data_IF_286647708234
#
_entry.id   IF_286647708234
#
_cell.length_a   1.000
_cell.length_b   1.000
_cell.length_c   1.000
_cell.angle_alpha   90.00
_cell.angle_beta   90.00
_cell.angle_gamma   90.00
#
_symmetry.space_group_name_H-M   'P 1'
#
loop_
_entity.id
_entity.type
_entity.pdbx_description
1 polymer ?
#
# COMPACT_ATOMS: atom_id res chain seq x y z
N UNK A 1 2.02 -1.36 24.72
CA UNK A 1 2.41 -0.18 23.96
C UNK A 1 1.67 0.45 23.16
N UNK A 2 0.89 1.41 22.77
CA UNK A 2 -0.06 1.82 22.08
C UNK A 2 1.16 2.22 21.07
N UNK A 3 0.39 2.67 20.01
CA UNK A 3 0.66 3.70 18.57
C UNK A 3 0.31 4.45 17.88
N UNK A 4 0.93 5.34 17.34
CA UNK A 4 0.15 6.50 16.86
C UNK A 4 0.18 7.03 15.19
N UNK A 5 -0.67 7.19 14.52
CA UNK A 5 -1.00 6.94 13.22
C UNK A 5 -0.95 8.83 12.75
N UNK A 6 -0.54 9.46 12.12
CA UNK A 6 -0.87 10.59 11.55
C UNK A 6 -1.76 10.45 9.96
N UNK A 7 -2.51 10.91 9.87
CA UNK A 7 -3.49 10.66 8.45
C UNK A 7 -3.37 12.55 7.95
N UNK A 8 -3.10 12.46 6.89
CA UNK A 8 -3.27 13.57 5.76
C UNK A 8 -5.02 13.26 5.64
N UNK A 9 -5.43 14.10 6.36
CA UNK A 9 -6.96 13.49 6.58
C UNK A 9 -8.02 14.86 5.09
N UNK A 10 -7.30 15.66 4.24
CA UNK A 10 -7.38 15.81 3.48
C UNK A 10 -7.36 15.63 1.55
N UNK A 11 -6.63 14.08 2.10
CA UNK A 11 -5.76 13.77 0.91
C UNK A 11 -6.88 12.66 0.10
N UNK A 12 -6.98 12.76 -1.20
CA UNK A 12 -7.86 11.64 -1.72
C UNK A 12 -8.99 12.35 -2.38
N UNK A 13 -9.65 11.87 -3.33
CA UNK A 13 -10.40 12.44 -4.48
C UNK A 13 -12.04 12.42 -3.36
N UNK A 14 -12.02 12.07 -2.24
CA UNK A 14 -13.06 12.32 -1.26
C UNK A 14 -12.52 13.02 0.07
N UNK A 15 -11.42 13.08 0.31
CA UNK A 15 -10.92 13.52 1.23
C UNK A 15 -11.73 12.88 2.54
N UNK A 16 -12.22 14.25 3.19
CA UNK A 16 -12.54 14.30 4.86
C UNK A 16 -13.98 12.53 5.17
N UNK A 17 -14.69 12.83 3.53
CA UNK A 17 -15.44 11.59 3.38
C UNK A 17 -15.14 10.30 3.96
N UNK A 18 -13.52 10.14 3.24
CA UNK A 18 -13.17 8.73 3.30
C UNK A 18 -12.54 8.48 4.57
N UNK A 19 -11.32 9.64 4.85
CA UNK A 19 -10.37 9.49 5.60
C UNK A 19 -11.08 9.65 7.24
N UNK A 20 -12.09 10.49 7.55
CA UNK A 20 -12.72 10.62 8.89
C UNK A 20 -13.37 9.35 9.68
N UNK A 21 -14.37 8.82 8.20
CA UNK A 21 -14.72 7.60 9.37
C UNK A 21 -14.31 6.81 8.84
N UNK A 22 -12.92 6.12 8.07
CA UNK A 22 -12.14 5.48 8.53
C UNK A 22 -10.90 5.13 9.95
N UNK A 23 -10.95 6.53 9.88
CA UNK A 23 -10.13 6.61 11.32
C UNK A 23 -10.89 6.46 12.61
N UNK A 24 -12.09 7.13 12.86
CA UNK A 24 -12.93 6.23 13.68
C UNK A 24 -12.95 4.60 14.07
N UNK A 25 -13.41 4.08 13.00
CA UNK A 25 -13.40 2.84 12.66
C UNK A 25 -12.30 2.32 13.32
N UNK A 26 -11.21 2.40 12.79
CA UNK A 26 -10.04 1.72 12.90
C UNK A 26 -9.14 2.24 14.55
N UNK A 27 -9.69 3.09 15.12
CA UNK A 27 -9.50 3.21 16.64
C UNK A 27 -10.40 2.75 17.69
N UNK A 28 -11.89 2.76 16.43
CA UNK A 28 -12.99 1.78 17.43
C UNK A 28 -12.41 0.38 17.64
N UNK A 29 -11.99 -0.28 16.73
CA UNK A 29 -11.80 -1.81 16.83
C UNK A 29 -10.43 -2.09 16.94
N UNK A 30 -9.91 -0.88 17.40
CA UNK A 30 -8.46 -1.67 18.01
C UNK A 30 -7.89 -0.35 19.02
N UNK A 31 -8.09 -0.78 20.27
CA UNK A 31 -7.66 -0.34 21.59
C UNK A 31 -6.47 0.38 21.66
N UNK A 32 -5.49 -0.16 21.16
CA UNK A 32 -4.06 0.25 21.38
C UNK A 32 -3.54 1.51 20.13
N UNK A 33 -4.48 1.69 19.34
CA UNK A 33 -4.52 2.71 18.22
C UNK A 33 -4.60 4.31 18.44
N UNK A 34 -4.13 5.47 18.19
CA UNK A 34 -4.64 6.74 17.91
C UNK A 34 -4.22 7.38 17.15
N UNK A 35 -4.73 8.19 16.28
CA UNK A 35 -5.12 8.57 15.32
C UNK A 35 -4.56 10.56 15.48
N UNK A 36 -3.79 11.28 14.66
CA UNK A 36 -3.56 12.54 14.31
C UNK A 36 -4.19 12.95 12.88
N UNK A 37 -5.04 13.23 13.17
CA UNK A 37 -6.05 13.73 12.51
C UNK A 37 -5.04 15.26 11.37
N UNK A 38 -4.51 15.08 9.90
CA UNK A 38 -3.83 16.03 10.00
C UNK A 38 -4.81 16.64 8.38
N UNK A 39 -4.73 18.29 9.05
CA UNK A 39 -5.38 19.50 7.69
C UNK A 39 -6.02 20.36 8.47
N UNK A 40 -6.86 21.25 7.63
CA UNK A 40 -7.63 22.60 8.01
C UNK A 40 -8.85 21.84 9.43
N UNK A 41 -8.42 22.87 10.59
CA UNK A 41 -8.64 22.51 11.33
C UNK A 41 -10.02 22.31 11.27
N UNK A 42 -11.27 23.65 11.07
CA UNK A 42 -12.19 23.62 11.19
C UNK A 42 -12.49 22.61 10.44
N UNK A 43 -12.47 22.31 9.07
CA UNK A 43 -13.16 21.35 8.01
C UNK A 43 -12.70 19.86 8.43
N UNK A 44 -12.13 19.67 9.36
CA UNK A 44 -11.37 18.38 10.23
C UNK A 44 -12.62 18.47 11.32
N UNK A 45 -12.41 19.23 12.33
CA UNK A 45 -13.37 18.99 13.81
C UNK A 45 -15.19 18.87 13.23
N UNK A 46 -15.27 20.18 12.01
CA UNK A 46 -16.95 19.87 11.26
C UNK A 46 -17.31 18.34 11.06
N UNK A 47 -16.44 17.69 10.52
CA UNK A 47 -16.35 16.75 9.44
C UNK A 47 -16.13 15.20 10.57
N UNK A 48 -15.47 15.48 11.71
CA UNK A 48 -15.17 14.49 12.74
C UNK A 48 -16.41 14.50 13.34
N UNK A 49 -16.76 15.86 13.99
CA UNK A 49 -18.60 15.96 14.63
C UNK A 49 -19.40 15.52 14.37
N UNK A 50 -19.43 15.29 12.71
CA UNK A 50 -20.96 14.78 11.94
C UNK A 50 -20.66 13.35 12.33
N UNK A 51 -19.22 12.41 11.93
CA UNK A 51 -19.48 11.51 11.58
C UNK A 51 -19.31 10.69 12.67
N UNK A 52 -19.22 11.30 14.19
CA UNK A 52 -19.04 10.82 15.54
C UNK A 52 -20.28 10.58 15.90
N UNK A 53 -21.08 11.30 15.42
CA UNK A 53 -22.67 11.47 15.98
C UNK A 53 -23.27 10.79 14.68
N UNK A 54 -23.23 10.56 13.66
CA UNK A 54 -23.75 9.33 12.89
C UNK A 54 -23.82 7.81 12.95
N UNK A 55 -22.22 7.56 13.22
CA UNK A 55 -22.01 6.45 13.88
C UNK A 55 -22.02 6.14 14.92
N UNK A 56 -22.42 7.01 16.48
CA UNK A 56 -22.47 6.82 17.47
C UNK A 56 -21.41 6.56 17.97
N UNK A 57 -20.26 6.99 18.00
CA UNK A 57 -18.69 7.09 18.60
C UNK A 57 -18.98 7.25 19.80
N UNK A 58 -18.43 6.82 20.53
CA UNK A 58 -18.66 6.76 22.59
C UNK A 58 -17.05 7.70 22.22
N UNK A 59 -17.01 8.42 23.76
CA UNK A 59 -16.32 9.61 24.21
C UNK A 59 -14.56 8.60 24.37
N UNK A 60 -14.47 7.74 25.24
CA UNK A 60 -13.36 6.98 25.08
C UNK A 60 -12.38 6.94 23.71
N UNK A 61 -13.60 6.82 22.59
CA UNK A 61 -12.59 6.47 21.30
C UNK A 61 -12.04 7.44 20.41
N UNK A 62 -13.23 8.81 20.90
CA UNK A 62 -12.64 10.01 20.37
C UNK A 62 -11.50 10.69 20.96
N UNK A 63 -11.48 10.27 22.39
CA UNK A 63 -10.51 10.84 22.99
C UNK A 63 -8.77 10.68 22.40
N UNK A 64 -8.93 9.38 21.52
CA UNK A 64 -7.84 8.75 21.21
C UNK A 64 -7.67 9.79 19.91
N UNK A 65 -8.31 10.42 19.71
CA UNK A 65 -8.07 11.12 18.07
C UNK A 65 -7.66 12.94 18.35
N UNK A 66 -6.97 12.99 17.64
CA UNK A 66 -6.39 14.09 17.75
C UNK A 66 -6.40 15.27 16.32
N UNK A 67 -6.37 16.32 16.63
CA UNK A 67 -6.01 16.84 15.10
C UNK A 67 -5.44 18.05 15.21
N UNK A 68 -4.20 17.90 14.25
CA UNK A 68 -3.30 19.04 13.73
C UNK A 68 -3.49 20.00 12.40
N UNK A 69 -2.83 21.24 12.99
CA UNK A 69 -3.71 22.17 11.86
C UNK A 69 -2.45 21.91 10.74
N UNK A 70 -2.92 22.37 9.61
CA UNK A 70 -2.24 22.39 8.31
C UNK A 70 -3.10 23.65 7.44
N UNK A 71 -2.34 24.67 7.18
CA UNK A 71 -2.96 25.88 6.53
C UNK A 71 -3.06 25.17 4.47
N UNK A 72 -2.26 24.38 4.30
CA UNK A 72 -2.16 23.89 2.95
C UNK A 72 -2.75 22.79 2.79
N UNK A 73 -2.97 22.37 0.87
CA UNK A 73 -3.39 20.71 0.92
C UNK A 73 -3.03 21.07 -0.61
N UNK A 74 -2.23 19.33 -0.65
CA UNK A 74 -1.46 19.05 -1.72
C UNK A 74 -3.10 18.78 -2.96
N UNK A 75 -3.30 19.30 -4.53
CA UNK A 75 -3.99 18.72 -4.95
C UNK A 75 -4.17 17.76 -5.83
N UNK A 76 -4.57 16.83 -6.22
CA UNK A 76 -4.63 15.45 -7.08
C UNK A 76 -3.77 15.99 -8.23
N UNK A 77 -3.97 16.53 -9.10
CA UNK A 77 -3.21 17.25 -10.32
C UNK A 77 -2.00 18.06 -10.41
N UNK A 78 -1.75 18.32 -8.66
CA UNK A 78 -0.26 19.29 -8.38
C UNK A 78 0.83 18.70 -9.02
N UNK A 79 1.73 19.67 -9.02
CA UNK A 79 3.08 18.58 -9.25
C UNK A 79 3.80 18.62 -8.68
N UNK A 80 4.29 16.83 -8.06
CA UNK A 80 5.09 16.68 -6.84
C UNK A 80 6.24 17.68 -6.68
N UNK A 81 6.40 18.38 -7.68
CA UNK A 81 8.04 19.39 -7.60
C UNK A 81 7.81 20.46 -7.09
N UNK A 82 6.63 20.67 -7.19
CA UNK A 82 5.75 22.18 -6.83
C UNK A 82 5.53 21.98 -5.59
N UNK A 83 4.89 21.31 -5.08
CA UNK A 83 3.98 20.65 -4.02
C UNK A 83 5.17 20.06 -2.60
N UNK A 84 6.44 19.72 -2.97
CA UNK A 84 7.41 19.32 -1.79
C UNK A 84 7.98 20.60 -1.95
N UNK A 85 8.50 22.09 -2.87
CA UNK A 85 9.16 23.05 -2.13
C UNK A 85 8.19 24.09 -2.02
N UNK A 86 7.39 24.26 -2.54
CA UNK A 86 6.03 25.12 -1.80
C UNK A 86 4.92 25.17 -0.85
N UNK A 87 4.48 23.96 -0.70
CA UNK A 87 3.60 23.85 0.37
C UNK A 87 4.14 23.00 1.57
N UNK A 88 4.97 23.62 2.46
CA UNK A 88 5.60 23.52 3.84
C UNK A 88 4.49 23.14 4.81
N UNK A 89 3.21 23.98 4.74
CA UNK A 89 2.46 23.69 5.87
C UNK A 89 0.88 22.61 4.84
N UNK A 90 1.59 22.40 4.18
CA UNK A 90 0.42 21.05 3.68
C UNK A 90 0.31 20.05 4.43
N UNK A 91 -1.03 19.62 4.63
CA UNK A 91 -1.72 18.66 5.41
C UNK A 91 -0.99 16.89 4.80
N UNK A 92 -0.53 16.72 3.91
CA UNK A 92 0.47 15.75 3.47
C UNK A 92 1.80 16.19 4.35
N UNK A 93 2.79 17.28 3.97
CA UNK A 93 3.80 17.26 4.33
C UNK A 93 3.97 17.53 5.70
N UNK A 94 2.50 18.18 6.65
CA UNK A 94 3.07 18.26 8.20
C UNK A 94 2.92 16.95 8.53
N UNK A 95 2.29 16.24 7.92
CA UNK A 95 1.89 14.66 8.61
C UNK A 95 3.15 13.61 8.84
N UNK A 96 3.76 14.09 7.63
CA UNK A 96 4.91 13.36 7.35
C UNK A 96 6.02 13.73 8.26
N UNK A 97 6.27 15.08 8.71
CA UNK A 97 6.73 16.09 9.34
C UNK A 97 6.74 14.83 11.17
N UNK A 98 5.57 15.17 11.56
CA UNK A 98 4.92 14.69 12.76
C UNK A 98 5.90 13.04 13.05
N UNK A 99 6.07 12.42 12.04
CA UNK A 99 6.56 11.09 11.53
C UNK A 99 8.39 11.26 12.16
N UNK A 100 8.37 12.18 11.51
CA UNK A 100 10.26 12.95 11.43
C UNK A 100 10.81 12.89 12.66
N UNK A 101 9.43 13.59 13.08
CA UNK A 101 10.24 14.25 14.67
C UNK A 101 9.38 13.69 16.12
N UNK A 102 9.10 12.20 15.55
CA UNK A 102 8.78 11.20 16.54
C UNK A 102 7.65 11.51 17.06
N UNK A 103 6.94 12.34 16.47
CA UNK A 103 5.60 12.53 17.42
C UNK A 103 4.15 11.45 17.02
N UNK A 104 4.50 10.72 15.40
CA UNK A 104 3.43 10.11 15.81
C UNK A 104 4.15 8.62 14.99
N UNK A 105 4.11 7.13 15.00
CA UNK A 105 4.87 6.00 14.27
C UNK A 105 4.76 5.85 12.80
N UNK A 106 4.02 6.22 11.84
CA UNK A 106 3.46 6.20 10.53
C UNK A 106 2.42 7.33 10.12
N UNK A 107 2.50 7.36 8.91
CA UNK A 107 2.02 8.16 8.69
C UNK A 107 0.83 7.71 7.38
N UNK A 108 -0.31 8.30 6.86
CA UNK A 108 -1.52 7.77 5.89
C UNK A 108 -2.01 8.51 4.97
N UNK A 109 -1.84 8.20 3.96
CA UNK A 109 -2.44 9.67 2.80
C UNK A 109 -2.70 8.76 1.84
N UNK A 110 -4.27 9.22 1.58
CA UNK A 110 -4.68 9.10 0.15
C UNK A 110 -4.41 9.84 -1.46
N UNK A 111 -3.25 11.40 -0.73
CA UNK A 111 -2.93 12.30 -2.23
C UNK A 111 -2.24 12.01 -2.83
N UNK A 112 -1.84 12.43 -3.60
CA UNK A 112 -1.07 13.03 -5.20
C UNK A 112 0.09 11.72 -4.53
N UNK A 113 0.48 10.62 -5.09
CA UNK A 113 1.24 9.48 -4.82
C UNK A 113 2.56 9.92 -5.29
N UNK A 114 2.96 10.82 -6.49
CA UNK A 114 3.76 11.61 -6.81
C UNK A 114 4.45 12.59 -5.21
N UNK A 115 3.73 13.25 -4.99
CA UNK A 115 4.07 14.39 -3.74
C UNK A 115 4.22 13.56 -3.18
N UNK A 116 3.21 12.37 -2.47
CA UNK A 116 3.44 11.98 -0.98
C UNK A 116 4.93 11.32 -1.08
N UNK A 117 5.55 10.34 -2.29
CA UNK A 117 6.77 9.81 -2.51
C UNK A 117 7.38 10.83 -2.75
N UNK A 118 7.84 11.72 -3.20
CA UNK A 118 8.82 12.98 -2.91
C UNK A 118 9.00 13.62 -1.74
N UNK A 119 7.68 13.89 -0.91
CA UNK A 119 7.95 14.33 -0.29
C UNK A 119 8.64 13.43 0.92
N UNK A 120 7.83 12.29 1.15
CA UNK A 120 8.56 11.71 2.29
C UNK A 120 10.08 10.97 2.27
N UNK A 121 10.31 10.98 1.08
CA UNK A 121 11.53 10.69 0.42
C UNK A 121 12.66 12.19 1.26
N UNK A 122 11.99 13.43 0.64
CA UNK A 122 12.88 14.51 1.23
C UNK A 122 13.32 14.87 2.87
N UNK A 123 12.24 14.36 3.60
CA UNK A 123 11.60 14.31 4.68
C UNK A 123 12.64 13.87 5.71
N UNK A 124 11.97 12.35 5.39
CA UNK A 124 12.50 11.03 5.98
C UNK A 124 14.27 10.28 5.98
N UNK A 125 14.66 10.83 4.40
CA UNK A 125 15.17 10.03 3.83
C UNK A 125 15.53 8.78 3.57
N UNK A 126 16.13 8.10 2.88
CA UNK A 126 16.42 6.31 3.12
C UNK A 126 17.31 6.21 4.66
N UNK A 127 16.89 5.08 4.60
CA UNK A 127 17.60 4.07 5.37
C UNK A 127 18.91 4.04 5.20
N UNK A 128 19.89 3.58 5.58
CA UNK A 128 21.54 3.00 5.25
C UNK A 128 21.32 1.87 4.69
N UNK A 129 22.38 2.14 3.55
CA UNK A 129 22.14 0.53 2.32
C UNK A 129 20.89 0.66 1.53
N UNK A 130 20.05 1.76 1.24
CA UNK A 130 18.96 1.64 0.27
C UNK A 130 19.36 3.07 -0.16
N UNK A 131 19.13 3.01 -1.59
CA UNK A 131 19.81 4.01 -2.37
C UNK A 131 18.03 4.97 -3.31
N UNK A 132 17.34 4.07 -3.22
CA UNK A 132 16.04 4.60 -3.18
C UNK A 132 15.10 3.70 -2.82
N UNK A 133 13.66 4.48 -2.27
CA UNK A 133 12.82 4.14 -1.73
C UNK A 133 11.88 3.22 -2.78
N UNK A 134 10.98 2.17 -2.35
CA UNK A 134 10.15 1.65 -3.69
C UNK A 134 8.61 2.04 -3.15
N UNK A 135 7.93 1.40 -4.32
CA UNK A 135 6.35 1.39 -3.54
C UNK A 135 6.07 -0.49 -3.41
N UNK A 136 5.54 -0.70 -2.45
CA UNK A 136 4.62 -1.83 -2.38
C UNK A 136 3.79 -2.16 -2.22
N UNK A 137 2.88 -2.76 -3.01
CA UNK A 137 1.46 -3.24 -2.75
C UNK A 137 1.24 -4.87 -2.30
N UNK A 138 0.72 -5.34 -1.69
CA UNK A 138 0.07 -6.66 -1.50
C UNK A 138 -0.59 -6.61 -2.56
N UNK A 139 -0.93 -7.88 -3.70
CA UNK A 139 -1.88 -8.30 -4.05
C UNK A 139 -2.08 -9.73 -3.60
N UNK A 140 -3.47 -10.20 -4.40
CA UNK A 140 -3.82 -11.32 -3.55
C UNK A 140 -3.36 -12.47 -4.49
N UNK A 141 -3.00 -13.52 -3.83
CA UNK A 141 -1.91 -14.70 -4.70
C UNK A 141 -3.52 -16.01 -4.27
N UNK A 142 -3.75 -16.53 -4.90
CA UNK A 142 -4.44 -17.74 -4.93
C UNK A 142 -3.65 -19.66 -5.02
N UNK A 143 -3.65 -20.35 -3.64
CA UNK A 143 -3.28 -21.49 -3.92
C UNK A 143 -4.42 -21.96 -4.42
N UNK A 144 -3.85 -22.88 -6.06
CA UNK A 144 -5.43 -23.20 -6.21
C UNK A 144 -5.21 -25.16 -5.77
N UNK A 145 -4.68 -25.38 -4.92
CA UNK A 145 -4.94 -26.95 -4.34
C UNK A 145 -5.23 -26.78 -2.90
N UNK A 146 -4.98 -25.99 -2.37
CA UNK A 146 -5.82 -25.83 -1.00
C UNK A 146 -6.96 -24.36 -0.92
N UNK A 147 -7.50 -24.42 -2.16
CA UNK A 147 -7.95 -22.92 -2.35
C UNK A 147 -8.26 -21.79 -1.35
N UNK A 148 -6.77 -21.60 -1.28
CA UNK A 148 -6.96 -20.40 -0.18
C UNK A 148 -6.67 -19.51 -0.61
N UNK A 149 -6.99 -17.77 -0.58
CA UNK A 149 -6.33 -16.68 -0.38
C UNK A 149 -4.98 -16.14 0.26
N UNK A 150 -4.46 -15.88 -0.24
CA UNK A 150 -2.44 -15.80 0.38
C UNK A 150 -2.32 -14.23 -0.10
N UNK A 151 -1.26 -13.35 -0.03
CA UNK A 151 -0.94 -12.34 -0.55
C UNK A 151 0.81 -12.23 -0.90
N UNK A 152 0.74 -11.88 -1.95
CA UNK A 152 1.97 -11.63 -2.50
C UNK A 152 2.63 -9.92 -2.78
N UNK A 153 3.80 -9.40 -2.24
CA UNK A 153 3.95 -8.23 -2.42
C UNK A 153 4.49 -8.24 -3.29
N UNK A 154 4.31 -7.29 -4.48
CA UNK A 154 5.23 -6.68 -5.83
C UNK A 154 5.82 -5.23 -5.42
N UNK A 155 7.29 -4.90 -5.97
CA UNK A 155 7.72 -4.02 -5.99
C UNK A 155 8.59 -3.83 -6.84
N UNK A 156 9.29 -2.79 -7.50
CA UNK A 156 8.47 -1.59 -7.28
C UNK A 156 7.48 -1.25 -8.40
N UNK A 157 6.11 -0.21 -7.51
CA UNK A 157 5.10 -0.17 -8.59
C UNK A 157 4.68 1.64 -9.10
N UNK A 158 6.04 1.73 -9.09
CA UNK A 158 6.23 3.23 -10.06
C UNK A 158 7.32 4.18 -9.21
N UNK A 159 7.85 4.10 -7.60
CA UNK A 159 8.49 4.99 -7.33
C UNK A 159 10.22 5.65 -8.60
N UNK A 160 10.38 4.28 -9.14
CA UNK A 160 11.49 4.29 -9.75
C UNK A 160 11.55 3.88 -11.49
N UNK A 161 11.40 4.61 -12.27
CA UNK A 161 10.84 4.09 -13.70
C UNK A 161 11.88 3.37 -14.00
N UNK A 162 13.39 3.33 -13.67
CA UNK A 162 14.56 3.01 -14.18
C UNK A 162 14.98 2.58 -13.20
N UNK A 163 15.49 1.30 -13.08
CA UNK A 163 16.20 0.58 -11.75
C UNK A 163 17.43 -0.28 -12.45
N UNK A 164 18.77 -0.14 -11.46
CA UNK A 164 19.57 -0.74 -12.01
C UNK A 164 19.89 -2.25 -11.03
N UNK A 165 20.77 -3.23 -11.50
CA UNK A 165 20.58 -4.24 -10.40
C UNK A 165 21.00 -4.29 -9.66
N UNK A 166 21.58 -3.14 -8.60
CA UNK A 166 21.81 -3.15 -7.16
C UNK A 166 20.47 -2.98 -6.47
N UNK A 167 19.82 -2.00 -7.27
CA UNK A 167 18.37 -1.79 -6.72
C UNK A 167 17.33 -2.53 -6.71
N UNK A 168 17.38 -3.63 -7.49
CA UNK A 168 16.49 -4.44 -7.62
C UNK A 168 16.53 -5.75 -6.69
N UNK A 169 17.94 -5.63 -6.72
CA UNK A 169 18.91 -6.24 -5.39
C UNK A 169 18.34 -5.87 -3.81
N UNK A 170 18.62 -4.74 -3.80
CA UNK A 170 17.62 -4.10 -2.78
C UNK A 170 16.40 -4.20 -2.50
N UNK A 171 15.52 -3.73 -3.59
CA UNK A 171 13.79 -4.48 -3.27
C UNK A 171 13.65 -5.50 -3.26
N UNK A 172 14.67 -6.76 -3.76
CA UNK A 172 14.32 -8.20 -3.03
C UNK A 172 14.81 -8.20 -1.57
N UNK A 173 15.78 -7.56 -1.19
CA UNK A 173 15.84 -7.63 0.59
C UNK A 173 14.81 -6.78 1.20
N UNK A 174 14.28 -5.85 0.87
CA UNK A 174 13.77 -4.61 1.72
C UNK A 174 11.88 -5.53 1.35
N UNK A 175 11.22 -6.26 0.03
CA UNK A 175 10.63 -6.99 -0.34
C UNK A 175 10.34 -8.19 0.79
N UNK A 176 11.36 -8.98 1.02
CA UNK A 176 11.63 -10.30 1.95
C UNK A 176 11.35 -9.80 3.13
N UNK A 177 12.11 -9.42 3.54
CA UNK A 177 11.56 -8.51 5.16
C UNK A 177 10.55 -8.01 5.53
N UNK A 178 9.67 -7.28 4.65
CA UNK A 178 8.30 -7.03 5.05
C UNK A 178 7.63 -8.31 4.65
N UNK A 179 7.99 -9.02 4.00
CA UNK A 179 6.96 -10.61 3.29
C UNK A 179 7.23 -11.48 5.06
N UNK A 180 8.19 -11.36 5.18
CA UNK A 180 8.31 -12.42 6.45
C UNK A 180 7.68 -11.88 8.06
N UNK A 181 7.87 -10.59 7.85
CA UNK A 181 7.30 -9.67 8.93
C UNK A 181 5.74 -9.82 8.71
N UNK A 182 5.19 -9.57 7.94
CA UNK A 182 3.56 -9.32 7.79
C UNK A 182 3.24 -10.83 7.72
N UNK A 183 3.42 -11.70 6.90
CA UNK A 183 3.00 -13.01 6.62
C UNK A 183 3.73 -14.07 7.52
N UNK A 184 4.38 -13.98 8.59
CA UNK A 184 5.07 -14.51 9.40
C UNK A 184 5.83 -15.94 8.90
N UNK A 185 6.93 -15.62 8.01
CA UNK A 185 7.64 -16.18 7.63
C UNK A 185 9.24 -16.61 7.41
N UNK A 186 9.25 -17.45 8.03
CA UNK A 186 10.80 -17.82 7.94
C UNK A 186 11.72 -16.95 6.82
N UNK A 187 11.50 -17.68 5.67
CA UNK A 187 11.92 -17.65 4.30
C UNK A 187 11.27 -17.34 3.21
N UNK A 188 10.64 -16.05 2.88
CA UNK A 188 9.91 -15.36 2.30
C UNK A 188 10.70 -15.88 0.58
N UNK A 189 9.54 -16.62 -0.29
CA UNK A 189 10.13 -16.83 -1.84
C UNK A 189 10.17 -15.48 -2.58
N UNK A 190 11.26 -15.20 -3.06
CA UNK A 190 11.31 -14.00 -3.44
C UNK A 190 11.66 -14.69 -5.21
N UNK A 191 10.96 -13.80 -6.43
CA UNK A 191 11.14 -13.76 -7.80
C UNK A 191 11.31 -12.61 -8.68
N UNK A 192 12.51 -12.37 -9.43
CA UNK A 192 12.33 -11.07 -10.25
C UNK A 192 11.02 -11.01 -11.60
N UNK A 193 10.30 -10.47 -11.49
CA UNK A 193 9.26 -10.38 -12.84
C UNK A 193 10.14 -9.98 -14.36
N UNK A 194 9.83 -11.46 -15.32
CA UNK A 194 10.52 -11.32 -16.13
C UNK A 194 9.47 -12.12 -17.47
N UNK A 195 9.68 -11.78 -18.69
CA UNK A 195 8.95 -12.02 -19.93
C UNK A 195 9.31 -13.35 -20.01
N UNK A 196 9.80 -14.49 -19.21
CA UNK A 196 10.23 -15.95 -19.58
C UNK A 196 10.93 -16.27 -17.58
N UNK A 197 10.62 -17.68 -18.01
CA UNK A 197 10.87 -18.16 -16.71
C UNK A 197 12.84 -18.37 -17.02
N UNK A 198 13.42 -18.58 -18.08
CA UNK A 198 14.52 -19.18 -18.44
C UNK A 198 15.47 -17.95 -17.94
N UNK A 199 16.89 -18.33 -17.78
CA UNK A 199 17.90 -17.15 -17.10
C UNK A 199 18.40 -16.45 -18.29
N UNK A 200 18.64 -17.25 -19.70
CA UNK A 200 18.84 -16.15 -20.57
C UNK A 200 17.80 -14.90 -21.14
N UNK A 201 16.46 -14.85 -20.96
CA UNK A 201 15.82 -13.96 -20.91
C UNK A 201 15.52 -12.77 -19.94
N UNK A 202 15.53 -11.68 -20.58
CA UNK A 202 15.10 -10.47 -19.96
C UNK A 202 16.23 -9.42 -20.58
N UNK A 203 16.21 -8.35 -19.60
CA UNK A 203 17.18 -7.57 -19.99
C UNK A 203 18.29 -7.38 -18.92
N UNK A 204 19.16 -6.49 -19.70
CA UNK A 204 20.64 -7.11 -18.74
C UNK A 204 20.64 -6.65 -17.04
N UNK A 205 20.25 -5.71 -17.23
CA UNK A 205 20.11 -5.35 -15.41
C UNK A 205 18.70 -6.41 -14.78
N UNK A 206 18.26 -7.10 -15.08
CA UNK A 206 17.31 -8.02 -14.21
C UNK A 206 18.45 -9.09 -14.32
N UNK A 207 19.26 -9.86 -15.51
CA UNK A 207 19.96 -10.98 -15.44
C UNK A 207 21.06 -10.59 -14.36
N UNK A 208 21.47 -9.49 -14.18
CA UNK A 208 22.65 -9.21 -13.66
C UNK A 208 21.86 -8.86 -11.92
N UNK A 209 20.50 -8.66 -11.94
CA UNK A 209 19.99 -8.68 -10.38
C UNK A 209 19.66 -9.82 -10.15
N UNK A 210 19.60 -11.14 -10.77
CA UNK A 210 19.62 -12.68 -10.57
C UNK A 210 20.79 -12.82 -10.06
N UNK A 211 21.85 -12.80 -10.74
CA UNK A 211 23.24 -13.60 -10.02
C UNK A 211 23.81 -12.87 -8.83
N UNK A 212 22.83 -11.26 -8.96
CA UNK A 212 23.58 -11.13 -7.00
C UNK A 212 22.90 -11.20 -6.15
N UNK A 213 21.48 -12.06 -6.56
CA UNK A 213 20.48 -12.93 -5.59
C UNK A 213 20.79 -14.09 -5.56
N UNK A 214 21.22 -14.73 -6.89
CA UNK A 214 21.53 -16.46 -6.68
C UNK A 214 23.21 -16.51 -5.64
N UNK A 215 23.57 -15.19 -5.39
CA UNK A 215 24.68 -15.48 -4.76
C UNK A 215 24.82 -15.10 -2.99
N UNK A 216 23.48 -14.46 -3.17
CA UNK A 216 22.94 -14.23 -1.58
C UNK A 216 22.26 -14.90 -0.43
N UNK A 217 22.98 -16.04 0.31
CA UNK A 217 22.30 -16.47 1.07
C UNK A 217 21.57 -16.00 2.20
N UNK A 218 20.70 -14.66 2.16
CA UNK A 218 20.00 -14.09 3.29
C UNK A 218 18.23 -14.30 2.07
N UNK A 219 18.33 -14.57 1.07
CA UNK A 219 16.94 -14.49 0.44
C UNK A 219 16.72 -15.82 -0.26
N UNK A 220 15.91 -16.11 0.17
CA UNK A 220 15.12 -17.49 -0.85
C UNK A 220 14.68 -17.42 -2.05
N UNK A 221 15.65 -16.96 -2.90
CA UNK A 221 15.12 -16.47 -4.22
C UNK A 221 15.14 -18.01 -5.35
N UNK A 222 13.69 -17.63 -6.13
CA UNK A 222 12.88 -18.57 -6.97
C UNK A 222 13.03 -18.48 -8.28
N UNK A 223 14.16 -17.96 -8.91
CA UNK A 223 14.20 -17.55 -10.23
C UNK A 223 13.31 -16.35 -10.90
N UNK A 224 13.37 -16.50 -12.14
CA UNK A 224 12.12 -15.19 -12.48
C UNK A 224 10.61 -15.95 -12.72
N UNK A 225 9.86 -15.00 -12.71
CA UNK A 225 8.13 -15.25 -12.62
C UNK A 225 8.07 -14.22 -13.76
N UNK A 226 6.58 -15.03 -14.65
CA UNK A 226 5.88 -14.16 -15.37
C UNK A 226 5.00 -13.34 -15.14
N UNK A 227 4.29 -12.31 -15.93
CA UNK A 227 3.10 -11.71 -15.72
C UNK A 227 1.82 -12.80 -15.46
N UNK A 228 2.02 -13.81 -16.18
CA UNK A 228 0.61 -14.99 -15.89
C UNK A 228 0.86 -15.79 -14.73
N UNK A 229 1.61 -15.74 -14.17
CA UNK A 229 2.04 -16.57 -12.55
C UNK A 229 1.79 -15.48 -11.72
N UNK A 230 1.31 -13.82 -11.55
CA UNK A 230 1.94 -13.23 -10.08
C UNK A 230 0.62 -13.67 -9.66
N UNK A 231 -0.41 -13.88 -9.93
CA UNK A 231 -1.95 -14.36 -8.73
C UNK A 231 -1.70 -16.16 -8.43
N UNK A 232 -0.50 -16.46 -8.53
CA UNK A 232 -0.31 -17.95 -7.93
C UNK A 232 0.66 -17.86 -6.49
N UNK A 233 -0.24 -18.37 -5.61
CA UNK A 233 0.83 -18.52 -4.40
C UNK A 233 1.86 -19.21 -4.48
N UNK A 234 2.89 -19.52 -5.48
CA UNK A 234 4.22 -20.06 -5.73
C UNK A 234 5.42 -18.91 -5.59
N UNK A 235 4.95 -17.48 -5.08
CA UNK A 235 6.22 -16.54 -4.44
C UNK A 235 5.69 -15.40 -3.58
N UNK A 236 6.47 -15.00 -2.66
CA UNK A 236 5.62 -13.96 -1.87
C UNK A 236 5.70 -12.83 -2.18
N UNK A 237 6.98 -12.18 -2.91
CA UNK A 237 7.64 -11.16 -2.98
C UNK A 237 8.06 -11.17 -4.44
N UNK A 238 7.55 -10.35 -5.29
CA UNK A 238 7.60 -9.79 -7.09
C UNK A 238 8.61 -8.57 -6.84
N UNK A 239 9.84 -9.16 -7.39
CA UNK A 239 10.56 -8.00 -7.73
C UNK A 239 10.56 -7.43 -9.07
N UNK A 240 10.26 -5.77 -9.93
CA UNK A 240 10.30 -5.47 -10.59
C UNK A 240 10.74 -3.90 -11.02
N UNK A 241 10.95 -3.12 -11.82
CA UNK A 241 11.31 -1.49 -11.92
C UNK A 241 9.55 -1.62 -12.07
N UNK A 242 9.83 -0.01 -11.71
CA UNK A 242 8.62 1.07 -11.42
C UNK A 242 7.51 1.20 -12.51
N UNK A 243 8.46 1.04 -13.96
CA UNK A 243 7.85 0.87 -15.03
C UNK A 243 6.98 0.12 -15.09
N UNK A 244 7.52 -1.68 -15.47
CA UNK A 244 6.90 -2.59 -15.81
C UNK A 244 6.10 -3.30 -14.26
N UNK A 245 6.13 -2.68 -12.91
CA UNK A 245 5.56 -3.04 -11.69
C UNK A 245 3.88 -2.09 -12.29
N UNK A 246 4.15 -0.52 -12.53
CA UNK A 246 3.30 0.55 -12.20
C UNK A 246 2.53 -0.61 -13.79
N UNK A 247 2.81 -0.07 -14.88
CA UNK A 247 2.42 -0.77 -16.24
C UNK A 247 1.47 -2.45 -15.91
N UNK A 248 2.33 -3.12 -15.57
CA UNK A 248 1.34 -4.54 -14.74
C UNK A 248 0.36 -4.55 -13.31
N UNK A 249 0.27 -3.71 -12.55
CA UNK A 249 -0.69 -2.82 -11.95
C UNK A 249 -1.87 -2.05 -12.38
N UNK A 250 -1.57 -1.51 -13.49
CA UNK A 250 -2.92 -0.66 -14.03
C UNK A 250 -3.53 -1.56 -15.15
N UNK A 251 -2.87 -2.55 -15.53
CA UNK A 251 -3.42 -3.78 -16.32
C UNK A 251 -4.25 -4.89 -15.47
N UNK A 252 -3.63 -5.08 -14.61
CA UNK A 252 -4.23 -5.89 -13.35
C UNK A 252 -6.08 -5.46 -13.08
N UNK A 253 -5.75 -4.04 -12.64
CA UNK A 253 -7.30 -2.61 -11.79
C UNK A 253 -7.78 -3.02 -13.94
N UNK A 254 -7.35 -2.55 -14.48
CA UNK A 254 -8.21 -2.34 -16.01
C UNK A 254 -8.58 -3.60 -16.01
N UNK A 255 -8.43 -4.92 -16.36
CA UNK A 255 -8.80 -6.25 -16.52
C UNK A 255 -9.68 -6.70 -15.53
N UNK A 256 -9.43 -6.35 -13.58
CA UNK A 256 -10.67 -6.72 -13.06
C UNK A 256 -12.11 -5.40 -12.99
N UNK A 257 -12.04 -4.35 -13.78
CA UNK A 257 -13.23 -3.67 -14.00
C UNK A 257 -13.77 -4.10 -14.84
N UNK A 258 -12.82 -4.55 -15.70
CA UNK A 258 -13.74 -4.88 -17.69
C UNK A 258 -14.79 -5.93 -17.33
N UNK A 259 -13.91 -7.33 -15.81
CA UNK A 259 -14.52 -8.63 -15.75
C UNK A 259 -15.62 -7.69 -15.06
N UNK A 260 -15.80 -6.96 -13.92
CA UNK A 260 -17.02 -6.50 -13.16
C UNK A 260 -17.76 -5.53 -14.29
N UNK A 261 -17.40 -4.77 -14.82
CA UNK A 261 -18.63 -4.42 -16.39
C UNK A 261 -19.39 -5.49 -16.99
N UNK A 262 -18.75 -6.39 -17.59
CA UNK A 262 -19.22 -7.67 -18.17
C UNK A 262 -20.51 -8.35 -16.93
N UNK A 263 -20.29 -8.72 -15.91
CA UNK A 263 -20.56 -9.22 -14.81
C UNK A 263 -22.04 -8.72 -14.79
N UNK A 264 -22.21 -7.03 -14.23
CA UNK A 264 -22.77 -6.22 -14.05
C UNK A 264 -23.80 -6.20 -15.71
N UNK A 265 -23.40 -5.97 -16.92
CA UNK A 265 -24.23 -6.14 -17.72
C UNK A 265 -24.81 -7.34 -18.18
N UNK A 266 -24.18 -8.42 -18.53
CA UNK A 266 -25.13 -9.53 -17.80
C UNK A 266 -26.09 -9.86 -17.23
N UNK A 267 -26.38 -9.26 -15.62
CA UNK A 267 -26.96 -9.28 -14.96
C UNK A 267 -28.03 -8.40 -15.31
N UNK A 268 -27.58 -7.20 -16.15
CA UNK A 268 -28.91 -5.71 -16.03
C UNK A 268 -29.47 -6.55 -17.65
N UNK A 269 -28.69 -7.47 -19.08
CA UNK A 269 -29.61 -7.38 -19.29
C UNK A 269 -30.02 -8.73 -19.46
N UNK A 270 -30.74 -9.74 -18.37
CA UNK A 270 -31.32 -11.01 -18.59
C UNK A 270 -32.48 -10.27 -18.90
N UNK A 271 -33.06 -11.41 -19.69
CA UNK A 271 -34.64 -11.30 -19.48
C UNK A 271 -35.28 -11.61 -18.51
N UNK A 272 -36.57 -11.40 -18.37
CA UNK A 272 -37.65 -11.32 -17.39
C UNK A 272 -37.43 -12.91 -16.64
N UNK A 273 -37.61 -13.90 -17.55
CA UNK A 273 -37.41 -15.34 -17.18
C UNK A 273 -36.29 -15.76 -16.22
N UNK A 274 -34.98 -15.15 -16.84
CA UNK A 274 -33.93 -15.38 -15.92
C UNK A 274 -33.70 -14.85 -15.02
N UNK A 275 -34.48 -13.88 -14.25
CA UNK A 275 -34.19 -12.76 -13.11
C UNK A 275 -33.96 -14.10 -11.95
N UNK A 276 -34.93 -15.11 -11.63
CA UNK A 276 -34.75 -16.52 -10.22
C UNK A 276 -33.43 -16.93 -10.19
N UNK A 277 -32.60 -17.25 -11.32
CA UNK A 277 -31.55 -17.62 -11.45
C UNK A 277 -30.49 -16.73 -10.97
N UNK A 278 -30.54 -15.37 -11.28
CA UNK A 278 -29.42 -14.40 -11.68
C UNK A 278 -29.40 -13.90 -9.39
N UNK A 279 -31.06 -13.54 -9.10
CA UNK A 279 -31.46 -13.57 -7.54
C UNK A 279 -30.88 -14.60 -6.94
N UNK A 280 -31.00 -15.65 -7.08
CA UNK A 280 -30.37 -16.63 -6.48
C UNK A 280 -28.55 -17.04 -6.72
N UNK A 281 -28.17 -16.49 -7.61
CA UNK A 281 -26.86 -16.57 -7.40
C UNK A 281 -26.19 -14.81 -6.97
N UNK A 282 -27.33 -13.69 -6.88
CA UNK A 282 -26.66 -12.67 -5.75
C UNK A 282 -25.47 -12.97 -4.80
N UNK A 283 -25.77 -13.84 -3.68
CA UNK A 283 -24.81 -14.34 -2.87
C UNK A 283 -23.34 -14.21 -3.73
N UNK A 284 -23.36 -15.47 -4.20
CA UNK A 284 -22.00 -15.84 -4.91
C UNK A 284 -21.37 -14.81 -5.86
N UNK A 285 -21.70 -13.82 -6.47
CA UNK A 285 -21.27 -12.68 -7.30
C UNK A 285 -21.20 -11.86 -5.85
N UNK A 286 -21.67 -11.55 -5.02
CA UNK A 286 -21.27 -10.57 -3.61
C UNK A 286 -19.91 -11.23 -3.15
N UNK A 287 -19.91 -12.39 -2.86
CA UNK A 287 -18.68 -13.36 -2.08
C UNK A 287 -17.71 -13.10 -3.16
N UNK A 288 -17.64 -13.71 -4.68
CA UNK A 288 -16.88 -13.13 -5.98
C UNK A 288 -16.37 -11.82 -5.94
N UNK A 289 -17.07 -10.79 -6.05
CA UNK A 289 -16.71 -9.60 -5.68
C UNK A 289 -15.88 -9.03 -4.37
N UNK A 290 -16.39 -9.74 -3.25
CA UNK A 290 -15.20 -9.19 -1.91
C UNK A 290 -13.96 -10.12 -1.93
N UNK A 291 -13.94 -11.23 -2.79
CA UNK A 291 -12.18 -12.20 -2.79
C UNK A 291 -11.48 -11.43 -3.91
N UNK A 292 -12.46 -10.61 -4.90
CA UNK A 292 -11.85 -9.84 -5.68
C UNK A 292 -11.33 -8.07 -5.70
N UNK A 293 -11.93 -8.40 -4.10
CA UNK A 293 -11.70 -6.88 -3.92
C UNK A 293 -10.60 -6.18 -3.08
N UNK A 294 -9.98 -5.72 -4.33
CA UNK A 294 -8.63 -4.80 -3.91
C UNK A 294 -8.37 -3.78 -2.74
N UNK A 295 -9.74 -3.49 -2.45
CA UNK A 295 -9.40 -2.62 -1.41
C UNK A 295 -9.30 -3.11 0.03
N UNK A 296 -9.19 -4.46 -0.08
CA UNK A 296 -8.81 -5.48 1.08
C UNK A 296 -7.45 -5.56 1.22
N UNK A 297 -6.53 -5.39 0.46
CA UNK A 297 -4.99 -5.24 -0.15
C UNK A 297 -4.73 -3.69 0.12
N UNK A 298 -5.55 -2.80 0.08
CA UNK A 298 -5.06 -0.99 0.14
C UNK A 298 -4.09 -1.05 0.75
N UNK A 299 -3.35 0.50 0.84
CA UNK A 299 -1.89 0.58 1.37
C UNK A 299 -1.09 -0.03 1.16
N UNK A 300 0.22 0.82 0.07
CA UNK A 300 0.80 0.83 -0.41
C UNK A 300 2.50 1.00 0.37
N UNK A 301 3.08 0.22 0.84
CA UNK A 301 4.21 0.76 1.98
C UNK A 301 4.87 2.11 1.07
N UNK A 302 5.71 3.11 1.47
CA UNK A 302 7.32 3.45 0.87
C UNK A 302 8.18 3.15 1.45
N UNK A 303 8.83 1.78 1.13
CA UNK A 303 9.51 1.10 1.74
C UNK A 303 11.20 1.30 1.44
N UNK A 304 11.91 1.23 2.40
CA UNK A 304 13.10 1.92 2.59
C UNK A 304 13.56 2.74 2.86
N UNK A 305 12.20 3.88 3.71
CA UNK A 305 12.71 5.12 3.85
C UNK A 305 12.60 4.75 5.70
N UNK A 306 13.23 6.08 6.36
CA UNK A 306 13.56 5.95 7.48
C UNK A 306 12.24 5.99 8.44
N UNK A 307 11.19 5.82 7.89
CA UNK A 307 10.00 5.95 8.48
C UNK A 307 8.92 5.20 7.72
N UNK A 308 7.81 4.86 8.41
CA UNK A 308 6.51 4.49 7.91
C UNK A 308 5.66 5.64 6.86
N UNK A 309 5.68 5.49 5.69
CA UNK A 309 4.63 6.22 5.04
C UNK A 309 3.95 5.23 3.93
N UNK A 310 2.46 5.04 4.44
CA UNK A 310 1.54 4.40 3.47
C UNK A 310 0.83 5.01 2.60
N UNK A 311 0.36 4.58 1.18
CA UNK A 311 0.17 5.08 0.39
C UNK A 311 -1.82 4.61 0.02
N UNK A 312 -2.72 4.64 0.44
CA UNK A 312 -4.08 4.44 0.36
C UNK A 312 -4.35 5.13 -1.29
N UNK A 313 -4.93 4.49 -2.60
CA UNK A 313 -5.43 4.21 -3.66
C UNK A 313 -6.49 6.27 -3.52
N UNK A 314 -6.21 7.03 -4.29
CA UNK A 314 -6.99 7.79 -4.26
C UNK A 314 -8.40 7.81 -4.16
N UNK A 315 -9.03 7.07 -4.77
CA UNK A 315 -10.72 6.67 -4.97
C UNK A 315 -11.01 5.84 -3.94
N UNK A 316 -10.09 5.98 -2.55
CA UNK A 316 -10.62 4.87 -1.91
C UNK A 316 -11.84 4.98 -0.96
N UNK A 317 -12.51 3.72 -0.93
CA UNK A 317 -13.87 3.57 0.07
C UNK A 317 -13.05 3.92 1.44
N UNK A 318 -14.28 4.27 2.52
CA UNK A 318 -13.87 4.33 3.86
C UNK A 318 -13.31 3.17 4.35
N UNK A 319 -13.81 1.94 4.26
CA UNK A 319 -13.00 0.76 4.84
C UNK A 319 -11.95 -0.01 3.77
N UNK A 320 -11.45 0.51 2.49
CA UNK A 320 -10.24 0.87 1.80
C UNK A 320 -8.97 1.23 2.46
N UNK A 321 -9.70 2.60 3.00
CA UNK A 321 -8.77 3.17 3.84
C UNK A 321 -8.33 3.12 5.07
N UNK A 322 -9.28 2.55 5.70
CA UNK A 322 -9.13 1.44 7.05
C UNK A 322 -8.01 0.01 7.30
N UNK A 323 -7.97 -0.08 5.84
CA UNK A 323 -7.21 -1.19 5.34
C UNK A 323 -5.71 -0.39 5.52
N UNK A 324 -5.28 0.53 4.87
CA UNK A 324 -4.41 1.43 4.77
C UNK A 324 -3.73 1.25 6.16
N UNK A 325 -5.07 1.79 7.10
CA UNK A 325 -4.04 2.42 8.04
C UNK A 325 -4.08 1.00 8.91
N UNK A 326 -4.15 0.11 8.80
CA UNK A 326 -4.39 -1.62 9.42
C UNK A 326 -2.81 -1.63 8.89
N UNK A 327 -2.36 -1.53 7.66
CA UNK A 327 -1.21 -1.82 7.34
C UNK A 327 -0.12 -1.15 7.90
N UNK A 328 -0.32 0.43 8.28
CA UNK A 328 0.56 0.74 8.75
C UNK A 328 0.83 0.45 10.22
N UNK A 329 -0.25 0.41 10.28
CA UNK A 329 -0.20 -0.70 12.19
C UNK A 329 0.67 -2.32 12.24
N UNK A 330 0.46 -2.76 11.01
CA UNK A 330 1.15 -4.30 11.09
C UNK A 330 3.10 -3.19 10.72
N UNK A 331 3.27 -2.41 9.90
CA UNK A 331 4.47 -2.48 9.97
C UNK A 331 5.36 -1.80 11.37
N UNK A 332 4.29 -0.68 11.99
CA UNK A 332 4.62 -0.38 13.16
C UNK A 332 5.30 -1.59 14.32
N UNK A 333 4.38 -2.42 14.10
CA UNK A 333 4.50 -3.46 15.23
C UNK A 333 5.72 -4.55 15.03
N UNK A 334 5.84 -4.78 13.95
CA UNK A 334 7.31 -4.98 13.09
C UNK A 334 8.61 -4.40 13.01
N UNK A 335 8.73 -2.75 13.00
CA UNK A 335 9.50 -1.81 12.96
C UNK A 335 10.51 -1.94 12.16
N UNK A 336 9.45 -2.16 10.82
CA UNK A 336 10.11 -2.39 9.23
C UNK A 336 11.47 -1.59 8.74
N UNK A 337 11.27 -0.47 8.97
CA UNK A 337 12.38 0.61 8.78
C UNK A 337 14.04 0.28 9.45
N UNK A 338 13.73 -0.15 10.77
CA UNK A 338 14.81 -0.81 11.38
C UNK A 338 15.16 -2.24 11.25
N UNK A 339 14.48 -2.88 10.99
CA UNK A 339 14.55 -4.37 10.51
C UNK A 339 15.22 -4.81 9.04
N UNK A 340 14.70 -3.98 8.06
CA UNK A 340 15.47 -3.28 6.77
C UNK A 340 17.12 -2.96 7.23
N UNK A 341 16.78 -1.66 7.40
CA UNK A 341 18.73 -1.35 8.06
C UNK A 341 19.52 -2.19 8.52
N UNK A 342 18.98 -2.84 9.70
CA UNK A 342 20.03 -4.04 10.34
C UNK A 342 20.00 -5.26 9.13
N UNK A 343 19.27 -5.35 8.59
CA UNK A 343 19.53 -6.74 7.58
C UNK A 343 20.23 -6.07 6.14
N UNK A 344 19.89 -5.23 5.88
CA UNK A 344 21.27 -4.68 4.96
C UNK A 344 22.20 -4.36 5.62
N UNK A 345 22.61 -3.65 6.43
CA UNK A 345 24.12 -3.77 6.86
C UNK A 345 24.73 -5.34 7.41
N UNK A 346 24.03 -6.52 7.50
CA UNK A 346 24.55 -7.94 6.92
C UNK A 346 24.72 -8.28 6.15
N UNK A 347 24.00 -7.95 4.90
CA UNK A 347 24.06 -8.55 3.87
C UNK A 347 25.12 -7.55 2.82
N UNK A 348 25.38 -6.52 2.98
CA UNK A 348 25.96 -5.38 2.16
C UNK A 348 27.68 -5.37 2.95
#
# INVERSE_FOLDING_TARGET
MGYKISIDAMGGDNGLNTTIPAALEAVKKDSNLQIVLVGDHHKVKRALDRYSKVKKIKLPVLQRIAIHHASETVGMDESPSIAVRKKKDSSMRVAINLVKDGTVDACVSAGNTGALMATSKFVLKTVNGVDRPAIVYALPAFNRDTKQLSKTYMLDLGANVVCSSEQLFQFAIMGSILAASSKGLAEPRVSLLNIGEEEMKGLDNIKNASKLLQGCDFINYQGYIEGKHIFDDTTDVIVCDGFVGNVSLKTMEGSLRLIESLIKKSITETSLLMKIPVIMSLPLFKKMKKGMNLDSFNGASLLGLTGIVVKSHGSASANAFETAIYEAVKEIKHNIPKTIQESLEKVL
#
